data_IF_967239780322
#
_entry.id   IF_967239780322
#
_cell.length_a   1.000
_cell.length_b   1.000
_cell.length_c   1.000
_cell.angle_alpha   90.00
_cell.angle_beta   90.00
_cell.angle_gamma   90.00
#
_symmetry.space_group_name_H-M   'P 1'
#
loop_
_entity.id
_entity.type
_entity.pdbx_description
1 polymer ?
#
# COMPACT_ATOMS: atom_id res chain seq x y z
N UNK A 1 -1.45 -12.28 6.32
CA UNK A 1 -0.60 -12.13 4.81
C UNK A 1 0.18 -10.89 5.26
N UNK A 2 1.38 -10.32 4.46
CA UNK A 2 2.20 -9.16 4.37
C UNK A 2 1.65 -8.86 3.00
N UNK A 3 0.76 -7.47 2.99
CA UNK A 3 0.19 -6.89 2.27
C UNK A 3 1.22 -5.65 1.81
N UNK A 4 1.88 -5.29 0.38
CA UNK A 4 2.49 -4.12 0.17
C UNK A 4 1.80 -2.71 0.58
N UNK A 5 1.98 -1.56 1.02
CA UNK A 5 1.35 -0.50 1.35
C UNK A 5 2.49 0.51 0.65
N UNK A 6 2.14 1.73 0.41
CA UNK A 6 3.28 3.07 0.60
C UNK A 6 2.16 4.13 1.32
N UNK A 7 3.09 5.06 2.26
CA UNK A 7 2.73 6.19 2.73
C UNK A 7 1.97 7.31 1.69
N UNK A 8 1.32 7.83 1.71
CA UNK A 8 0.54 8.71 0.96
C UNK A 8 -0.12 10.05 2.10
N UNK A 9 0.28 10.96 1.97
CA UNK A 9 -0.55 12.28 3.31
C UNK A 9 -0.57 11.54 4.71
N UNK A 10 0.12 10.84 5.02
CA UNK A 10 0.12 9.97 6.02
C UNK A 10 -0.73 8.83 6.49
N UNK A 11 -0.95 8.20 5.30
CA UNK A 11 -2.36 7.24 5.37
C UNK A 11 -1.24 6.63 4.94
N UNK A 12 -1.41 4.91 5.44
CA UNK A 12 -0.90 3.99 4.44
C UNK A 12 -1.96 3.09 3.05
N UNK A 13 -1.63 3.31 2.10
CA UNK A 13 -2.39 3.03 1.26
C UNK A 13 -1.89 1.66 0.68
N UNK A 14 -2.69 0.85 0.25
CA UNK A 14 -2.58 -0.66 -0.30
C UNK A 14 -2.03 -0.39 -1.43
N UNK A 15 -0.95 -1.37 -2.41
CA UNK A 15 -0.58 -0.82 -3.13
C UNK A 15 -1.24 -2.25 -4.27
N UNK A 16 -1.85 -2.12 -5.75
CA UNK A 16 -1.82 -2.82 -6.22
C UNK A 16 -1.16 -2.97 -7.40
N UNK A 17 -1.29 -3.81 -8.13
CA UNK A 17 -0.38 -3.91 -9.47
C UNK A 17 -1.58 -4.45 -10.56
N UNK A 18 -0.73 -4.19 -11.68
CA UNK A 18 -1.40 -4.88 -12.70
C UNK A 18 -0.69 -6.01 -13.57
N UNK A 19 -1.61 -6.86 -13.99
CA UNK A 19 -1.27 -7.45 -14.50
C UNK A 19 -0.98 -7.30 -16.67
N UNK A 20 0.07 -8.31 -17.17
CA UNK A 20 0.75 -7.96 -18.77
C UNK A 20 -0.90 -7.75 -19.53
N UNK A 21 -1.95 -7.70 -19.12
CA UNK A 21 -2.84 -7.81 -20.09
C UNK A 21 -4.05 -6.27 -19.38
N UNK A 22 -3.23 -5.51 -18.25
CA UNK A 22 -3.91 -4.45 -17.65
C UNK A 22 -4.89 -4.11 -16.99
N UNK A 23 -5.06 -5.81 -16.12
CA UNK A 23 -6.15 -5.69 -14.83
C UNK A 23 -5.55 -5.49 -13.92
N UNK A 24 -5.99 -4.77 -13.51
CA UNK A 24 -5.70 -4.68 -11.73
C UNK A 24 -5.56 -5.73 -10.90
N UNK A 25 -4.94 -5.85 -9.73
CA UNK A 25 -4.63 -7.19 -9.26
C UNK A 25 -4.57 -6.40 -7.21
N UNK A 26 -4.84 -6.77 -6.83
CA UNK A 26 -4.29 -6.98 -5.04
C UNK A 26 -2.94 -7.80 -5.10
N UNK A 27 -1.65 -7.85 -4.58
CA UNK A 27 -1.05 -8.38 -4.06
C UNK A 27 -0.97 -8.79 -2.51
N UNK A 28 -0.91 -9.90 -2.15
CA UNK A 28 -0.35 -10.38 -1.02
C UNK A 28 1.09 -11.22 -1.02
N UNK A 29 1.39 -11.25 0.33
CA UNK A 29 2.56 -12.22 0.46
C UNK A 29 2.54 -13.06 1.67
N UNK A 30 3.35 -14.40 1.53
CA UNK A 30 3.04 -15.16 3.09
C UNK A 30 3.90 -14.67 3.98
N UNK A 31 5.11 -14.18 3.50
CA UNK A 31 6.03 -14.02 4.15
C UNK A 31 6.68 -12.35 3.75
N UNK A 32 7.38 -11.73 4.86
CA UNK A 32 8.22 -10.51 4.61
C UNK A 32 9.16 -10.36 3.35
N UNK A 33 9.90 -11.76 3.64
CA UNK A 33 11.18 -11.81 2.56
C UNK A 33 10.72 -12.41 1.20
N UNK A 34 9.89 -13.18 1.05
CA UNK A 34 9.09 -12.85 -0.28
C UNK A 34 8.50 -11.81 -1.09
N UNK A 35 8.15 -10.86 0.13
CA UNK A 35 7.54 -9.37 -0.24
C UNK A 35 9.18 -8.65 -1.08
N UNK A 36 10.40 -8.40 -0.24
CA UNK A 36 11.34 -8.17 -0.44
C UNK A 36 12.27 -8.70 -1.52
N UNK A 37 12.08 -9.83 -1.93
CA UNK A 37 12.63 -10.29 -2.91
C UNK A 37 11.64 -9.82 -4.44
N UNK A 38 10.07 -9.94 -4.44
CA UNK A 38 9.88 -9.49 -5.24
C UNK A 38 9.84 -7.66 -5.76
N UNK A 39 9.91 -7.22 -4.62
CA UNK A 39 9.82 -5.35 -4.46
C UNK A 39 10.69 -4.61 -4.51
N UNK A 40 11.65 -5.61 -3.90
CA UNK A 40 12.44 -4.61 -3.16
C UNK A 40 13.00 -4.61 -1.72
N UNK A 41 13.86 -4.21 -0.65
CA UNK A 41 13.87 -4.26 0.53
C UNK A 41 13.72 -3.21 0.94
N UNK A 42 13.36 -1.86 0.36
CA UNK A 42 12.61 -0.89 1.14
C UNK A 42 11.27 -0.93 0.91
N UNK A 43 10.39 -1.85 0.81
CA UNK A 43 8.96 -2.00 0.70
C UNK A 43 8.34 -2.14 1.62
N UNK A 44 7.44 -1.14 2.14
CA UNK A 44 6.72 -0.99 3.48
C UNK A 44 5.56 -1.90 3.21
N UNK A 45 5.11 -2.58 4.35
CA UNK A 45 3.87 -3.45 4.50
C UNK A 45 3.21 -3.65 5.78
N UNK A 46 1.86 -4.21 5.89
CA UNK A 46 1.20 -4.04 6.67
C UNK A 46 0.54 -5.87 7.06
N UNK A 47 0.23 -6.09 8.36
CA UNK A 47 -0.11 -7.18 8.55
C UNK A 47 -1.72 -7.10 8.44
N UNK A 48 -2.08 -8.29 7.19
CA UNK A 48 -3.75 -8.01 6.65
C UNK A 48 -4.38 -9.27 6.62
N UNK A 49 -5.35 -9.68 7.00
CA UNK A 49 -5.94 -11.08 6.50
C UNK A 49 -6.84 -10.75 5.09
N UNK A 50 -6.82 -11.94 4.78
CA UNK A 50 -7.24 -11.76 2.84
C UNK A 50 -8.73 -11.42 2.67
N UNK A 51 -9.23 -11.98 3.38
CA UNK A 51 -10.75 -11.20 4.08
C UNK A 51 -10.64 -9.51 4.29
N UNK A 52 -9.55 -9.23 4.75
CA UNK A 52 -10.01 -7.95 5.06
C UNK A 52 -9.80 -7.14 3.98
N UNK A 53 -8.26 -7.48 3.14
CA UNK A 53 -8.01 -7.34 1.73
C UNK A 53 -8.71 -7.28 0.77
N UNK A 54 -9.73 -8.40 0.70
CA UNK A 54 -10.74 -8.26 -0.18
C UNK A 54 -11.80 -7.31 -0.23
N UNK A 55 -12.13 -7.34 1.11
CA UNK A 55 -13.12 -5.97 1.50
C UNK A 55 -12.68 -5.18 1.18
N UNK A 56 -11.70 -4.27 0.96
CA UNK A 56 -10.46 -3.12 0.62
C UNK A 56 -10.95 -2.93 -1.02
N UNK A 57 -10.27 -4.24 -1.13
CA UNK A 57 -10.45 -3.82 -2.71
C UNK A 57 -11.48 -4.21 -3.90
N UNK A 58 -12.13 -4.86 -3.47
CA UNK A 58 -13.74 -5.32 -4.03
C UNK A 58 -14.09 -3.72 -4.39
N UNK A 59 -14.87 -2.51 -3.49
CA UNK A 59 -15.29 -1.55 -3.91
C UNK A 59 -14.45 -1.02 -5.29
N UNK A 60 -13.24 -1.33 -5.41
CA UNK A 60 -12.05 -0.60 -6.45
C UNK A 60 -12.54 -1.37 -8.02
N UNK A 61 -12.92 -2.68 -8.06
CA UNK A 61 -13.18 -3.11 -9.09
C UNK A 61 -12.39 -4.29 -9.28
N UNK A 62 -11.58 -4.50 -8.18
CA UNK A 62 -10.33 -5.40 -7.96
C UNK A 62 -10.62 -6.41 -7.80
N UNK A 63 -10.84 -8.09 -8.37
CA UNK A 63 -11.76 -9.10 -8.00
C UNK A 63 -10.22 -10.45 -7.53
N UNK A 64 -9.67 -10.43 -8.02
CA UNK A 64 -8.41 -11.15 -7.92
C UNK A 64 -6.79 -10.36 -6.96
N UNK A 65 -6.75 -11.46 -5.83
CA UNK A 65 -5.94 -11.42 -5.37
C UNK A 65 -4.46 -12.53 -5.46
N UNK A 66 -3.47 -12.37 -5.62
CA UNK A 66 -2.24 -12.73 -6.17
C UNK A 66 -1.18 -12.92 -5.08
N UNK A 67 -1.23 -14.05 -4.38
CA UNK A 67 -0.39 -14.41 -3.11
C UNK A 67 0.61 -14.87 -4.12
N UNK A 68 1.85 -14.23 -3.43
CA UNK A 68 3.51 -14.44 -3.65
C UNK A 68 3.66 -14.40 -5.03
N UNK A 69 3.74 -13.00 -5.74
CA UNK A 69 4.28 -13.24 -7.30
C UNK A 69 5.55 -12.96 -6.74
N UNK A 70 6.16 -14.13 -8.05
CA UNK A 70 8.01 -13.70 -7.94
C UNK A 70 8.56 -12.65 -8.46
N UNK A 71 7.92 -11.59 -9.20
CA UNK A 71 8.31 -10.22 -9.42
C UNK A 71 7.30 -9.12 -9.83
N UNK A 72 6.99 -8.02 -9.00
CA UNK A 72 5.97 -6.83 -9.07
C UNK A 72 6.86 -5.63 -10.23
N UNK A 73 6.38 -5.39 -11.11
CA UNK A 73 6.84 -3.81 -11.54
C UNK A 73 7.11 -3.24 -10.99
N UNK A 74 8.06 -2.24 -10.71
CA UNK A 74 8.02 -1.16 -9.88
C UNK A 74 7.03 -0.18 -10.62
N UNK A 75 6.22 0.74 -9.20
CA UNK A 75 5.20 1.51 -10.24
C UNK A 75 5.60 2.66 -11.23
N UNK A 76 5.09 2.85 -11.76
CA UNK A 76 5.25 3.48 -13.51
C UNK A 76 5.26 5.42 -12.71
N UNK A 77 5.85 6.01 -12.55
CA UNK A 77 6.19 7.11 -12.47
C UNK A 77 4.86 7.76 -13.35
N UNK A 78 4.29 7.88 -12.46
CA UNK A 78 2.65 8.76 -13.31
C UNK A 78 3.32 9.72 -13.35
N UNK A 79 3.03 10.27 -14.77
CA UNK A 79 3.16 11.83 -14.73
C UNK A 79 2.76 12.57 -14.34
N UNK A 80 3.50 13.37 -13.47
CA UNK A 80 2.96 14.30 -12.66
C UNK A 80 1.77 14.84 -12.46
N UNK A 81 0.89 14.36 -11.67
CA UNK A 81 -0.36 14.68 -11.49
C UNK A 81 -0.44 16.13 -10.72
N UNK A 82 -0.30 17.28 -11.33
CA UNK A 82 -0.24 18.53 -10.85
C UNK A 82 -0.09 18.68 -9.20
N UNK A 83 1.09 18.73 -8.68
CA UNK A 83 1.22 19.46 -7.45
C UNK A 83 0.13 19.50 -6.71
N UNK A 84 -0.77 19.15 -6.38
CA UNK A 84 -1.65 19.76 -4.94
C UNK A 84 -0.76 19.79 -3.64
N UNK A 85 -0.80 21.25 -3.57
CA UNK A 85 -0.05 21.19 -1.81
C UNK A 85 1.28 21.18 -1.41
N UNK A 86 1.79 22.14 -1.71
CA UNK A 86 2.96 22.42 -1.24
C UNK A 86 2.71 23.18 0.24
N UNK A 87 2.48 22.63 1.28
CA UNK A 87 2.04 23.04 2.81
C UNK A 87 1.73 22.29 3.45
N UNK A 88 2.65 21.19 4.25
CA UNK A 88 2.41 20.92 5.56
C UNK A 88 3.47 21.24 6.39
N UNK A 89 4.24 22.28 6.19
CA UNK A 89 5.03 22.54 7.70
C UNK A 89 4.31 22.88 8.83
N UNK A 90 4.19 22.27 9.97
CA UNK A 90 5.10 22.61 11.47
C UNK A 90 4.91 21.47 12.29
N UNK A 91 6.00 20.66 12.69
CA UNK A 91 6.10 20.37 13.90
C UNK A 91 5.60 21.55 15.23
N UNK A 92 4.83 21.34 15.98
CA UNK A 92 4.24 21.21 16.92
C UNK A 92 4.36 20.45 18.32
N UNK A 93 5.36 20.94 18.78
CA UNK A 93 5.53 20.06 19.99
C UNK A 93 4.02 20.93 21.00
N UNK A 94 3.94 19.91 22.23
CA UNK A 94 3.25 20.24 23.25
C UNK A 94 1.93 19.00 23.40
N UNK A 95 2.29 17.98 24.03
CA UNK A 95 2.00 17.41 25.89
C UNK A 95 0.61 18.53 25.85
N UNK A 96 0.13 17.09 26.44
CA UNK A 96 -1.47 17.52 26.72
C UNK A 96 -2.23 16.05 27.25
N UNK A 97 -2.26 15.68 28.24
CA UNK A 97 -2.78 14.54 28.55
C UNK A 97 -4.44 15.21 28.97
N UNK A 98 -5.15 14.05 28.02
CA UNK A 98 -6.48 13.82 28.21
C UNK A 98 -7.31 12.77 28.00
N UNK A 99 -7.55 12.46 29.26
CA UNK A 99 -8.50 10.63 29.76
C UNK A 99 -9.80 11.20 28.99
N UNK A 100 -9.86 10.08 28.01
CA UNK A 100 -11.69 9.88 27.42
C UNK A 100 -12.05 8.64 28.44
N UNK A 101 -13.30 9.14 28.84
CA UNK A 101 -14.10 8.98 30.12
C UNK A 101 -15.60 8.71 29.51
#
# INVERSE_FOLDING_TARGET
MCVPVHATHGVECVRLARLGTGERVAIEFTTPERLRAAMGPGQEWIRMAESALRALVRPLGVTRIQADPSVVAPPTAAAETRRCGRGARRRAAGAGLGSWK
#
